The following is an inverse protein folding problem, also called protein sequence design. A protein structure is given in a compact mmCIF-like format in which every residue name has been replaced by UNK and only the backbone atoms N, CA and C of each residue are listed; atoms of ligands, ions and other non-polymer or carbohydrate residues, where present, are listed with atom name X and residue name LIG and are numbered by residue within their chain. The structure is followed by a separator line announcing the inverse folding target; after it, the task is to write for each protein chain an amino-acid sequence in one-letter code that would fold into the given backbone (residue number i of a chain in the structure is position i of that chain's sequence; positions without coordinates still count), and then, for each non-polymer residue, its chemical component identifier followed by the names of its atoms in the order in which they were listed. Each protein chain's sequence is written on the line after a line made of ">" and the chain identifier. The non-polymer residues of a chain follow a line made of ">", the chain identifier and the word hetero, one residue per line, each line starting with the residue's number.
data_IF_820126217256
#
_entry.id   IF_820126217256
#
_cell.length_a   1.000
_cell.length_b   1.000
_cell.length_c   1.000
_cell.angle_alpha   90.00
_cell.angle_beta   90.00
_cell.angle_gamma   90.00
#
_symmetry.space_group_name_H-M   'P 1'
#
loop_
_entity.id
_entity.type
_entity.pdbx_description
1 polymer ?
2 non-polymer ?
3 water ?
#
# COMPACT_ATOMS: atom_id res chain seq x y z
N UNK A 1 -20.39 2.28 16.85
CA UNK A 1 -19.51 1.12 17.10
C UNK A 1 -18.07 1.56 17.05
N UNK A 2 -17.22 0.82 17.77
CA UNK A 2 -15.76 1.00 17.75
C UNK A 2 -15.12 0.16 16.63
N UNK A 3 -14.00 0.66 16.09
CA UNK A 3 -13.39 -0.11 15.04
C UNK A 3 -12.89 -1.51 15.46
N UNK A 4 -12.76 -2.42 14.54
CA UNK A 4 -12.46 -3.78 14.81
C UNK A 4 -11.19 -3.95 15.64
N UNK A 5 -10.17 -3.15 15.33
CA UNK A 5 -8.89 -3.23 15.99
C UNK A 5 -8.72 -2.23 17.11
N UNK A 6 -9.82 -1.72 17.68
CA UNK A 6 -9.71 -0.68 18.71
C UNK A 6 -8.84 -1.05 19.87
N UNK A 7 -8.83 -2.34 20.20
CA UNK A 7 -8.07 -2.75 21.37
C UNK A 7 -6.87 -3.67 21.06
N UNK A 8 -6.52 -3.71 19.80
CA UNK A 8 -5.41 -4.54 19.32
C UNK A 8 -4.06 -3.84 19.32
N UNK A 9 -3.02 -4.67 19.24
CA UNK A 9 -1.59 -4.21 19.29
C UNK A 9 -1.15 -3.65 17.93
N UNK A 10 -1.95 -3.85 16.85
CA UNK A 10 -1.63 -3.39 15.49
C UNK A 10 -2.93 -2.87 14.85
N UNK A 11 -2.84 -2.01 13.85
CA UNK A 11 -4.03 -1.43 13.27
C UNK A 11 -4.64 -2.36 12.19
N UNK A 12 -5.91 -2.18 11.98
CA UNK A 12 -6.64 -2.78 10.86
C UNK A 12 -7.37 -1.64 10.15
N UNK A 13 -6.79 -1.29 9.03
CA UNK A 13 -7.18 -0.09 8.25
C UNK A 13 -7.85 -0.47 6.90
N UNK A 14 -8.15 0.49 6.08
CA UNK A 14 -8.77 0.23 4.81
C UNK A 14 -8.44 1.37 3.81
N UNK A 15 -8.46 1.05 2.52
CA UNK A 15 -8.46 2.03 1.45
C UNK A 15 -9.68 2.95 1.60
N UNK A 16 -9.47 4.26 1.48
CA UNK A 16 -10.47 5.31 1.60
C UNK A 16 -10.71 6.04 0.28
N UNK A 17 -11.96 6.25 -0.05
CA UNK A 17 -12.46 7.05 -1.21
C UNK A 17 -13.97 7.10 -1.04
N UNK A 18 -14.60 7.72 -2.03
CA UNK A 18 -16.04 8.05 -1.91
C UNK A 18 -16.96 6.85 -1.64
N UNK A 19 -16.72 5.71 -2.27
CA UNK A 19 -17.56 4.51 -2.07
C UNK A 19 -17.23 3.78 -0.76
N UNK A 20 -16.03 4.01 -0.21
CA UNK A 20 -15.61 3.35 1.00
C UNK A 20 -15.92 4.22 2.20
N UNK A 21 -16.39 5.46 2.00
CA UNK A 21 -16.57 6.39 3.18
C UNK A 21 -17.70 6.01 4.19
N UNK A 22 -18.88 5.51 3.72
CA UNK A 22 -19.96 5.31 4.71
C UNK A 22 -19.54 4.36 5.88
N UNK A 23 -19.71 4.85 7.11
CA UNK A 23 -19.35 4.08 8.29
C UNK A 23 -17.91 3.81 8.51
N UNK A 24 -17.01 4.38 7.76
CA UNK A 24 -15.62 3.95 7.69
C UNK A 24 -14.98 3.90 9.09
N UNK A 25 -15.12 4.98 9.89
CA UNK A 25 -14.50 5.01 11.20
C UNK A 25 -15.12 4.11 12.25
N UNK A 26 -16.29 3.55 11.97
CA UNK A 26 -16.94 2.52 12.81
C UNK A 26 -16.35 1.11 12.59
N UNK A 27 -15.47 0.97 11.57
CA UNK A 27 -14.81 -0.30 11.31
C UNK A 27 -13.29 -0.24 11.39
N UNK A 28 -12.70 0.85 10.77
CA UNK A 28 -11.24 0.84 10.47
C UNK A 28 -10.54 1.96 11.24
N UNK A 29 -9.28 1.74 11.60
CA UNK A 29 -8.53 2.69 12.41
C UNK A 29 -7.19 3.13 11.79
N UNK A 30 -7.14 3.15 10.44
CA UNK A 30 -5.93 3.53 9.67
C UNK A 30 -6.51 3.70 8.25
N UNK A 31 -5.90 4.58 7.44
CA UNK A 31 -6.35 4.63 6.01
C UNK A 31 -5.19 4.83 5.03
N UNK A 32 -5.52 4.50 3.75
CA UNK A 32 -4.68 4.82 2.58
C UNK A 32 -5.63 5.47 1.58
N UNK A 33 -5.31 6.61 0.95
CA UNK A 33 -6.16 7.14 -0.11
C UNK A 33 -6.05 6.17 -1.31
N UNK A 34 -7.16 5.75 -1.87
CA UNK A 34 -7.20 4.76 -2.98
C UNK A 34 -6.53 5.30 -4.23
N UNK A 35 -6.81 6.57 -4.60
CA UNK A 35 -6.33 7.08 -5.89
C UNK A 35 -5.78 8.52 -5.83
N UNK A 36 -6.25 9.35 -4.91
CA UNK A 36 -5.96 10.79 -4.94
C UNK A 36 -4.52 11.22 -4.73
N UNK A 37 -3.72 10.29 -4.16
CA UNK A 37 -2.36 10.57 -3.96
C UNK A 37 -1.40 10.01 -4.99
N UNK A 38 -1.96 9.47 -6.08
CA UNK A 38 -1.09 9.12 -7.21
C UNK A 38 -0.73 10.40 -7.96
N UNK A 39 0.49 10.51 -8.46
CA UNK A 39 0.96 11.76 -9.00
C UNK A 39 0.09 12.24 -10.19
N UNK A 40 -0.38 11.32 -11.02
CA UNK A 40 -1.35 11.67 -12.13
C UNK A 40 -2.65 12.22 -11.66
N UNK A 41 -3.06 11.91 -10.42
CA UNK A 41 -4.30 12.51 -9.82
C UNK A 41 -4.09 13.97 -9.44
N UNK A 42 -2.92 14.29 -8.87
CA UNK A 42 -2.64 15.64 -8.37
C UNK A 42 -2.20 16.53 -9.53
N UNK A 43 -1.29 16.09 -10.36
CA UNK A 43 -0.69 16.95 -11.35
C UNK A 43 -0.94 16.46 -12.79
N UNK A 44 -2.23 16.25 -13.10
CA UNK A 44 -2.63 15.91 -14.47
C UNK A 44 -2.21 16.95 -15.46
N UNK A 45 -2.21 18.24 -15.06
CA UNK A 45 -1.74 19.36 -15.89
C UNK A 45 -0.47 19.90 -15.22
N UNK A 46 0.61 20.01 -15.99
CA UNK A 46 1.87 20.44 -15.43
C UNK A 46 1.76 21.73 -14.62
N UNK A 47 2.30 21.71 -13.40
CA UNK A 47 2.41 22.86 -12.53
C UNK A 47 1.10 23.45 -12.00
N UNK A 48 0.09 22.64 -12.01
CA UNK A 48 -1.09 22.94 -11.26
C UNK A 48 -1.50 21.74 -10.49
N UNK A 49 -1.62 21.93 -9.20
CA UNK A 49 -1.75 20.84 -8.22
C UNK A 49 -3.20 20.80 -7.79
N UNK A 50 -3.87 19.69 -8.09
CA UNK A 50 -5.28 19.45 -7.69
C UNK A 50 -5.21 18.54 -6.43
N UNK A 51 -5.22 19.14 -5.21
CA UNK A 51 -5.09 18.41 -4.00
C UNK A 51 -6.46 17.94 -3.45
N UNK A 52 -7.56 18.16 -4.17
CA UNK A 52 -8.91 17.97 -3.59
C UNK A 52 -9.10 16.61 -3.00
N UNK A 53 -8.88 15.57 -3.78
CA UNK A 53 -9.16 14.21 -3.28
C UNK A 53 -8.18 13.76 -2.17
N UNK A 54 -6.93 14.14 -2.33
CA UNK A 54 -5.92 13.85 -1.29
C UNK A 54 -6.18 14.58 -0.01
N UNK A 55 -6.51 15.87 -0.07
CA UNK A 55 -6.89 16.64 1.12
C UNK A 55 -8.12 16.02 1.80
N UNK A 56 -9.09 15.52 1.01
CA UNK A 56 -10.28 14.84 1.60
C UNK A 56 -9.83 13.64 2.50
N UNK A 57 -8.94 12.81 1.97
CA UNK A 57 -8.41 11.64 2.76
C UNK A 57 -7.66 12.08 4.02
N UNK A 58 -6.72 13.04 3.82
CA UNK A 58 -5.91 13.51 4.91
C UNK A 58 -6.75 14.19 6.05
N UNK A 59 -7.67 15.06 5.64
CA UNK A 59 -8.55 15.75 6.59
C UNK A 59 -9.42 14.76 7.35
N UNK A 60 -9.94 13.70 6.67
CA UNK A 60 -10.73 12.72 7.36
C UNK A 60 -9.87 11.88 8.36
N UNK A 61 -8.65 11.50 7.93
CA UNK A 61 -7.77 10.77 8.79
C UNK A 61 -7.47 11.59 10.05
N UNK A 62 -7.13 12.86 9.86
CA UNK A 62 -6.79 13.75 11.01
C UNK A 62 -7.98 13.91 11.95
N UNK A 63 -9.17 14.10 11.41
CA UNK A 63 -10.41 14.33 12.25
C UNK A 63 -10.65 13.10 13.09
N UNK A 64 -10.28 11.93 12.60
CA UNK A 64 -10.49 10.67 13.28
C UNK A 64 -9.29 10.09 13.99
N UNK A 65 -8.24 10.88 14.08
CA UNK A 65 -7.00 10.48 14.72
C UNK A 65 -6.49 9.13 14.25
N UNK A 66 -6.54 8.86 12.97
CA UNK A 66 -6.02 7.60 12.52
C UNK A 66 -4.80 7.83 11.60
N UNK A 67 -3.84 6.94 11.69
CA UNK A 67 -2.64 7.03 10.88
C UNK A 67 -3.03 7.10 9.37
N UNK A 68 -2.24 7.93 8.66
CA UNK A 68 -2.36 8.14 7.24
C UNK A 68 -1.12 7.54 6.48
N UNK A 69 -1.36 6.64 5.51
CA UNK A 69 -0.33 6.18 4.59
C UNK A 69 -0.43 6.96 3.31
N UNK A 70 0.63 7.71 2.97
CA UNK A 70 0.59 8.40 1.65
C UNK A 70 0.92 7.38 0.58
N UNK A 71 0.00 7.26 -0.36
CA UNK A 71 0.02 6.33 -1.53
C UNK A 71 -0.14 7.18 -2.75
N UNK A 72 0.89 7.39 -3.59
CA UNK A 72 2.20 6.76 -3.62
C UNK A 72 3.11 7.68 -4.41
N UNK A 73 4.38 7.78 -4.09
CA UNK A 73 5.30 8.77 -4.71
C UNK A 73 5.72 8.39 -6.15
N UNK A 74 6.17 7.15 -6.32
CA UNK A 74 6.70 6.66 -7.56
C UNK A 74 6.02 5.32 -7.86
N UNK A 75 5.47 5.19 -9.06
CA UNK A 75 4.77 3.99 -9.52
C UNK A 75 4.71 4.07 -11.05
N UNK A 76 4.42 2.93 -11.70
CA UNK A 76 4.39 2.84 -13.17
C UNK A 76 3.01 2.96 -13.82
N UNK A 77 1.99 3.35 -13.04
CA UNK A 77 0.65 3.67 -13.61
C UNK A 77 0.14 4.92 -12.93
N UNK A 78 -0.78 5.60 -13.60
CA UNK A 78 -1.44 6.79 -13.02
C UNK A 78 -0.38 7.87 -12.72
N UNK A 79 0.63 8.01 -13.59
CA UNK A 79 1.60 9.12 -13.50
C UNK A 79 1.14 10.22 -14.48
N UNK A 80 1.65 11.47 -14.31
CA UNK A 80 1.23 12.50 -15.22
C UNK A 80 1.58 12.13 -16.70
N UNK A 81 0.77 12.54 -17.67
CA UNK A 81 1.07 12.29 -19.10
C UNK A 81 2.13 13.17 -19.65
N UNK A 82 2.18 14.43 -19.18
CA UNK A 82 3.09 15.38 -19.82
C UNK A 82 4.59 15.13 -19.53
N UNK A 83 4.89 14.30 -18.51
CA UNK A 83 6.26 14.09 -18.13
C UNK A 83 6.95 13.15 -19.08
N UNK A 84 6.19 12.36 -19.89
CA UNK A 84 6.80 11.25 -20.62
C UNK A 84 7.80 11.73 -21.68
N UNK A 85 7.55 12.95 -22.22
CA UNK A 85 8.38 13.48 -23.29
C UNK A 85 9.37 14.54 -22.90
N UNK A 86 9.54 14.79 -21.60
CA UNK A 86 10.57 15.66 -21.09
C UNK A 86 11.89 14.92 -21.04
N UNK A 87 12.95 15.68 -21.20
CA UNK A 87 14.29 15.14 -21.04
C UNK A 87 14.55 14.72 -19.57
N UNK A 88 15.33 13.67 -19.31
CA UNK A 88 15.57 13.23 -17.95
C UNK A 88 15.86 14.29 -16.95
N UNK A 89 16.67 15.30 -17.28
CA UNK A 89 17.00 16.33 -16.29
C UNK A 89 15.77 17.12 -15.86
N UNK A 90 14.86 17.41 -16.78
CA UNK A 90 13.61 18.12 -16.42
C UNK A 90 12.65 17.21 -15.70
N UNK A 91 12.55 15.91 -16.12
CA UNK A 91 11.70 15.00 -15.40
C UNK A 91 12.20 14.97 -13.93
N UNK A 92 13.50 14.87 -13.70
CA UNK A 92 13.98 14.80 -12.31
C UNK A 92 13.59 15.96 -11.48
N UNK A 93 13.66 17.17 -12.04
CA UNK A 93 13.22 18.37 -11.30
C UNK A 93 11.76 18.33 -10.96
N UNK A 94 10.95 17.78 -11.87
CA UNK A 94 9.49 17.61 -11.60
C UNK A 94 9.27 16.62 -10.44
N UNK A 95 10.04 15.50 -10.41
CA UNK A 95 9.87 14.50 -9.36
C UNK A 95 10.25 15.15 -8.02
N UNK A 96 11.36 15.87 -7.99
CA UNK A 96 11.83 16.52 -6.75
C UNK A 96 10.79 17.54 -6.26
N UNK A 97 10.18 18.31 -7.20
CA UNK A 97 9.15 19.30 -6.84
C UNK A 97 7.87 18.64 -6.28
N UNK A 98 7.52 17.48 -6.87
CA UNK A 98 6.41 16.65 -6.29
C UNK A 98 6.66 16.14 -4.91
N UNK A 99 7.88 15.66 -4.65
CA UNK A 99 8.21 15.20 -3.32
C UNK A 99 8.19 16.39 -2.34
N UNK A 100 8.74 17.54 -2.73
CA UNK A 100 8.71 18.73 -1.84
C UNK A 100 7.33 19.22 -1.61
N UNK A 101 6.44 19.13 -2.58
CA UNK A 101 5.05 19.66 -2.47
C UNK A 101 4.29 18.82 -1.47
N UNK A 102 4.39 17.48 -1.58
CA UNK A 102 3.70 16.59 -0.64
C UNK A 102 4.21 16.77 0.80
N UNK A 103 5.55 16.85 0.97
CA UNK A 103 6.10 17.01 2.32
C UNK A 103 5.67 18.36 2.95
N UNK A 104 5.54 19.42 2.16
CA UNK A 104 5.13 20.74 2.67
C UNK A 104 3.65 20.69 3.12
N UNK A 105 2.80 20.04 2.34
CA UNK A 105 1.36 20.14 2.53
C UNK A 105 0.90 19.22 3.62
N UNK A 106 1.56 18.08 3.79
CA UNK A 106 1.13 16.97 4.64
C UNK A 106 2.09 16.53 5.69
N UNK A 107 2.37 17.42 6.68
CA UNK A 107 3.42 17.13 7.64
C UNK A 107 3.25 15.95 8.58
N UNK A 108 2.06 15.44 8.67
CA UNK A 108 1.75 14.34 9.62
C UNK A 108 1.49 12.98 8.93
N UNK A 109 2.16 12.68 7.88
CA UNK A 109 2.11 11.36 7.22
C UNK A 109 2.74 10.29 8.17
N UNK A 110 2.03 9.21 8.42
CA UNK A 110 2.48 8.15 9.33
C UNK A 110 3.48 7.24 8.57
N UNK A 111 3.13 6.89 7.32
CA UNK A 111 3.97 5.98 6.50
C UNK A 111 3.91 6.56 5.08
N UNK A 112 5.11 6.80 4.54
CA UNK A 112 5.26 7.29 3.15
C UNK A 112 5.57 6.11 2.26
N UNK A 113 4.64 5.72 1.35
CA UNK A 113 4.90 4.67 0.36
C UNK A 113 5.65 5.36 -0.79
N UNK A 114 6.95 5.19 -0.80
CA UNK A 114 7.79 5.87 -1.74
C UNK A 114 7.79 5.24 -3.10
N UNK A 115 7.98 3.94 -3.17
CA UNK A 115 7.93 3.18 -4.42
C UNK A 115 6.97 2.03 -4.25
N UNK A 116 6.02 1.83 -5.17
CA UNK A 116 5.17 0.66 -5.23
C UNK A 116 5.56 -0.15 -6.46
N UNK A 117 5.57 -1.47 -6.29
CA UNK A 117 5.67 -2.46 -7.35
C UNK A 117 6.98 -2.41 -8.18
N UNK A 118 8.13 -2.31 -7.49
CA UNK A 118 9.42 -2.31 -8.25
C UNK A 118 9.69 -3.55 -9.04
N UNK A 119 9.17 -4.71 -8.59
CA UNK A 119 9.36 -5.98 -9.32
C UNK A 119 8.39 -6.20 -10.47
N UNK A 120 7.29 -5.43 -10.44
CA UNK A 120 6.19 -5.70 -11.32
C UNK A 120 5.84 -4.53 -12.27
N UNK A 121 5.88 -3.27 -11.78
CA UNK A 121 5.34 -2.09 -12.53
C UNK A 121 6.31 -0.88 -12.31
N UNK A 122 7.56 -0.98 -12.83
CA UNK A 122 8.45 0.21 -12.75
C UNK A 122 7.98 1.31 -13.70
N UNK A 123 8.40 2.56 -13.41
CA UNK A 123 7.94 3.72 -14.24
C UNK A 123 8.76 3.86 -15.54
N UNK A 124 8.80 2.76 -16.33
CA UNK A 124 9.62 2.66 -17.53
C UNK A 124 8.79 2.66 -18.82
N UNK A 125 7.49 2.63 -18.75
CA UNK A 125 6.58 2.63 -19.96
C UNK A 125 6.11 4.04 -20.35
N UNK A 126 5.77 4.21 -21.63
CA UNK A 126 5.25 5.43 -22.23
C UNK A 126 3.83 5.33 -22.68
N UNK A 127 3.10 4.33 -22.15
CA UNK A 127 1.69 4.25 -22.35
C UNK A 127 0.91 5.21 -21.43
N UNK A 128 -0.42 5.07 -21.34
CA UNK A 128 -1.24 6.05 -20.65
C UNK A 128 -0.98 5.95 -19.14
N UNK A 129 -0.37 7.02 -18.58
CA UNK A 129 -0.05 7.06 -17.16
C UNK A 129 1.22 6.35 -16.79
N UNK A 130 2.01 5.92 -17.76
CA UNK A 130 3.23 5.18 -17.48
C UNK A 130 4.41 5.94 -16.96
N UNK A 131 4.46 7.26 -17.19
CA UNK A 131 5.46 8.09 -16.65
C UNK A 131 6.75 8.20 -17.42
N UNK A 132 7.32 7.04 -17.75
CA UNK A 132 8.46 7.00 -18.63
C UNK A 132 9.63 7.82 -18.09
N UNK A 133 9.87 7.70 -16.77
CA UNK A 133 10.94 8.55 -16.07
C UNK A 133 11.92 7.74 -15.34
N UNK A 134 12.09 6.47 -15.72
CA UNK A 134 13.06 5.63 -15.04
C UNK A 134 14.45 6.23 -15.11
N UNK A 135 14.81 6.77 -16.27
CA UNK A 135 16.11 7.35 -16.49
C UNK A 135 16.37 8.65 -15.67
N UNK A 136 15.32 9.38 -15.34
CA UNK A 136 15.44 10.56 -14.50
C UNK A 136 15.88 10.19 -13.10
N UNK A 137 15.72 8.94 -12.73
CA UNK A 137 16.16 8.39 -11.39
C UNK A 137 17.38 7.49 -11.53
N UNK A 138 18.12 7.57 -12.66
CA UNK A 138 19.35 6.77 -12.84
C UNK A 138 19.17 5.41 -13.50
N UNK A 139 17.93 5.06 -13.86
CA UNK A 139 17.68 3.80 -14.51
C UNK A 139 18.02 2.61 -13.63
N UNK A 140 18.43 1.46 -14.21
CA UNK A 140 18.81 0.31 -13.39
C UNK A 140 20.14 0.53 -12.73
N UNK A 141 21.06 1.23 -13.39
CA UNK A 141 22.30 1.55 -12.85
C UNK A 141 23.21 0.39 -12.46
N UNK A 142 24.17 0.62 -11.59
CA UNK A 142 25.16 -0.38 -11.25
C UNK A 142 24.61 -1.55 -10.50
N UNK A 143 23.68 -1.27 -9.57
CA UNK A 143 23.17 -2.31 -8.72
C UNK A 143 21.99 -3.07 -9.33
N UNK A 144 21.40 -2.52 -10.41
CA UNK A 144 20.16 -3.01 -10.96
C UNK A 144 18.94 -2.30 -10.44
N UNK A 145 19.03 -1.56 -9.36
CA UNK A 145 17.92 -0.89 -8.67
C UNK A 145 18.22 0.56 -8.35
N UNK A 146 19.06 1.21 -9.16
CA UNK A 146 19.44 2.64 -8.95
C UNK A 146 18.20 3.50 -8.77
N UNK A 147 17.23 3.35 -9.65
CA UNK A 147 16.05 4.28 -9.59
C UNK A 147 15.31 4.11 -8.26
N UNK A 148 15.30 2.94 -7.63
CA UNK A 148 14.64 2.75 -6.31
C UNK A 148 15.48 3.50 -5.24
N UNK A 149 16.83 3.33 -5.35
CA UNK A 149 17.74 4.08 -4.39
C UNK A 149 17.51 5.58 -4.51
N UNK A 150 17.43 6.10 -5.73
CA UNK A 150 17.27 7.53 -5.90
C UNK A 150 15.91 8.01 -5.37
N UNK A 151 14.86 7.19 -5.53
CA UNK A 151 13.52 7.60 -5.00
C UNK A 151 13.58 7.74 -3.45
N UNK A 152 14.14 6.73 -2.80
CA UNK A 152 14.29 6.80 -1.38
C UNK A 152 15.21 7.87 -0.85
N UNK A 153 16.30 8.14 -1.57
CA UNK A 153 17.20 9.24 -1.21
C UNK A 153 16.38 10.55 -1.22
N UNK A 154 15.63 10.78 -2.29
CA UNK A 154 14.75 12.00 -2.36
C UNK A 154 13.76 12.04 -1.21
N UNK A 155 13.19 10.90 -0.85
CA UNK A 155 12.25 10.88 0.25
C UNK A 155 12.93 11.24 1.60
N UNK A 156 14.10 10.70 1.82
CA UNK A 156 14.85 11.01 3.10
C UNK A 156 15.11 12.51 3.16
N UNK A 157 15.50 13.12 2.04
CA UNK A 157 15.86 14.52 2.02
C UNK A 157 14.64 15.40 2.30
N UNK A 158 13.53 15.07 1.65
CA UNK A 158 12.33 15.92 1.73
C UNK A 158 11.44 15.61 2.88
N UNK A 159 11.55 14.41 3.47
CA UNK A 159 10.70 14.01 4.58
C UNK A 159 11.54 13.53 5.73
N UNK A 160 12.33 14.41 6.35
CA UNK A 160 13.36 13.90 7.30
C UNK A 160 12.84 13.32 8.56
N UNK A 161 11.55 13.43 8.85
CA UNK A 161 11.01 12.80 10.06
C UNK A 161 10.00 11.69 9.79
N UNK A 162 9.84 11.23 8.57
CA UNK A 162 8.80 10.34 8.16
C UNK A 162 9.30 8.90 7.93
N UNK A 163 8.52 7.91 8.36
CA UNK A 163 8.80 6.49 8.07
C UNK A 163 8.57 6.21 6.59
N UNK A 164 9.60 5.59 5.97
CA UNK A 164 9.59 5.34 4.53
C UNK A 164 9.35 3.84 4.25
N UNK A 165 8.41 3.55 3.34
CA UNK A 165 8.07 2.16 3.03
C UNK A 165 8.20 1.83 1.53
N UNK A 166 8.59 0.59 1.22
CA UNK A 166 8.50 -0.04 -0.11
C UNK A 166 7.32 -0.98 -0.13
N UNK A 167 6.67 -1.16 -1.31
CA UNK A 167 5.46 -1.97 -1.36
C UNK A 167 5.49 -2.78 -2.69
N UNK A 168 4.88 -3.97 -2.75
CA UNK A 168 4.84 -4.80 -3.93
C UNK A 168 3.88 -5.93 -3.75
N UNK A 169 3.51 -6.66 -4.84
CA UNK A 169 2.67 -7.84 -4.79
C UNK A 169 3.42 -9.09 -5.21
N UNK A 170 2.78 -10.23 -4.94
CA UNK A 170 3.30 -11.52 -5.29
C UNK A 170 4.72 -11.75 -4.74
N UNK A 171 4.89 -11.42 -3.50
CA UNK A 171 6.13 -11.59 -2.79
C UNK A 171 6.14 -12.85 -1.92
N UNK A 172 5.16 -12.93 -0.98
CA UNK A 172 5.20 -14.04 -0.03
C UNK A 172 4.67 -15.37 -0.63
N UNK A 173 4.10 -15.34 -1.84
CA UNK A 173 3.64 -16.55 -2.56
C UNK A 173 4.84 -17.30 -3.14
N UNK A 174 6.08 -16.82 -3.14
CA UNK A 174 7.21 -17.53 -3.79
C UNK A 174 8.49 -17.15 -3.05
N UNK A 175 9.27 -18.17 -2.61
CA UNK A 175 10.64 -17.92 -2.06
C UNK A 175 11.51 -17.14 -3.01
N UNK A 176 11.42 -17.42 -4.34
CA UNK A 176 12.27 -16.75 -5.30
C UNK A 176 11.88 -15.25 -5.35
N UNK A 177 10.62 -14.89 -5.29
CA UNK A 177 10.16 -13.48 -5.32
C UNK A 177 10.57 -12.77 -4.04
N UNK A 178 10.48 -13.46 -2.91
CA UNK A 178 10.91 -12.94 -1.63
C UNK A 178 12.40 -12.60 -1.68
N UNK A 179 13.22 -13.52 -2.23
CA UNK A 179 14.67 -13.29 -2.30
C UNK A 179 14.96 -12.11 -3.28
N UNK A 180 14.18 -11.93 -4.35
CA UNK A 180 14.37 -10.77 -5.23
C UNK A 180 14.07 -9.47 -4.49
N UNK A 181 12.98 -9.43 -3.76
CA UNK A 181 12.55 -8.24 -3.03
C UNK A 181 13.55 -7.88 -1.92
N UNK A 182 14.06 -8.95 -1.27
CA UNK A 182 15.06 -8.72 -0.20
C UNK A 182 16.39 -8.16 -0.77
N UNK A 183 16.70 -8.39 -2.05
CA UNK A 183 17.89 -7.81 -2.64
C UNK A 183 17.69 -6.30 -2.74
N UNK A 184 16.50 -5.84 -3.09
CA UNK A 184 16.18 -4.39 -3.18
C UNK A 184 16.31 -3.83 -1.74
N UNK A 185 15.69 -4.48 -0.76
CA UNK A 185 15.78 -4.07 0.63
C UNK A 185 17.25 -3.97 1.11
N UNK A 186 18.06 -5.00 0.78
CA UNK A 186 19.46 -5.02 1.11
C UNK A 186 20.22 -3.81 0.55
N UNK A 187 20.01 -3.47 -0.70
CA UNK A 187 20.59 -2.31 -1.33
C UNK A 187 20.16 -1.01 -0.60
N UNK A 188 18.89 -0.94 -0.28
CA UNK A 188 18.39 0.27 0.37
C UNK A 188 19.04 0.40 1.76
N UNK A 189 19.16 -0.72 2.46
CA UNK A 189 19.71 -0.74 3.84
C UNK A 189 21.21 -0.39 3.87
N UNK A 190 21.94 -0.49 2.75
CA UNK A 190 23.36 -0.06 2.70
C UNK A 190 23.42 1.45 3.04
N UNK A 191 22.37 2.21 2.72
CA UNK A 191 22.30 3.65 3.03
C UNK A 191 21.21 3.96 3.98
N UNK A 192 20.74 2.92 4.69
CA UNK A 192 19.67 3.13 5.70
C UNK A 192 18.44 3.89 5.16
N UNK A 193 18.01 3.49 3.94
CA UNK A 193 17.02 4.28 3.18
C UNK A 193 15.56 3.88 3.43
N UNK A 194 15.31 2.75 4.07
CA UNK A 194 13.91 2.21 4.14
C UNK A 194 13.65 1.80 5.57
N UNK A 195 12.40 2.11 6.05
CA UNK A 195 12.00 1.83 7.41
C UNK A 195 10.94 0.75 7.54
N UNK A 196 10.27 0.32 6.48
CA UNK A 196 9.18 -0.60 6.55
C UNK A 196 9.00 -1.34 5.23
N UNK A 197 8.59 -2.63 5.32
CA UNK A 197 8.38 -3.46 4.14
C UNK A 197 6.90 -3.75 3.97
N UNK A 198 6.34 -3.34 2.85
CA UNK A 198 4.90 -3.60 2.55
C UNK A 198 4.79 -4.74 1.54
N UNK A 199 3.77 -5.58 1.71
CA UNK A 199 3.36 -6.55 0.72
C UNK A 199 1.83 -6.45 0.61
N UNK A 200 1.30 -6.41 -0.64
CA UNK A 200 -0.08 -6.14 -0.83
C UNK A 200 -1.08 -7.22 -0.34
N UNK A 201 -0.82 -8.49 -0.75
CA UNK A 201 -1.72 -9.56 -0.43
C UNK A 201 -3.17 -9.44 -0.93
N UNK A 202 -3.29 -9.05 -2.22
CA UNK A 202 -4.56 -9.20 -2.88
C UNK A 202 -4.91 -10.69 -3.06
N UNK A 203 -6.16 -10.93 -3.40
CA UNK A 203 -6.70 -12.29 -3.59
C UNK A 203 -5.89 -13.15 -4.52
N UNK A 204 -5.36 -12.56 -5.59
CA UNK A 204 -4.64 -13.35 -6.53
C UNK A 204 -3.24 -13.86 -5.98
N UNK A 205 -2.79 -13.34 -4.80
CA UNK A 205 -1.55 -13.72 -4.17
C UNK A 205 -1.68 -14.83 -3.16
N UNK A 206 -2.97 -15.16 -2.78
CA UNK A 206 -3.18 -15.98 -1.60
C UNK A 206 -4.06 -17.21 -1.96
N UNK A 207 -4.14 -17.59 -3.22
CA UNK A 207 -4.96 -18.74 -3.64
C UNK A 207 -4.41 -20.03 -3.03
N UNK A 208 -5.26 -21.08 -2.96
CA UNK A 208 -4.84 -22.23 -2.14
C UNK A 208 -3.84 -23.19 -2.83
N UNK A 209 -3.43 -22.93 -4.06
CA UNK A 209 -2.43 -23.81 -4.62
C UNK A 209 -1.03 -23.55 -4.02
N UNK A 210 -0.83 -22.42 -3.36
CA UNK A 210 0.41 -22.20 -2.56
C UNK A 210 -0.03 -22.33 -1.08
N UNK A 211 0.59 -23.23 -0.31
CA UNK A 211 0.22 -23.41 1.08
C UNK A 211 0.54 -22.18 1.88
N UNK A 212 -0.25 -21.97 2.94
CA UNK A 212 0.02 -20.85 3.82
C UNK A 212 1.37 -20.90 4.51
N UNK A 213 1.96 -22.07 4.68
CA UNK A 213 3.30 -22.24 5.19
C UNK A 213 4.37 -21.58 4.37
N UNK A 214 4.15 -21.50 3.05
CA UNK A 214 5.03 -20.81 2.17
C UNK A 214 4.95 -19.31 2.55
N UNK A 215 3.75 -18.76 2.64
CA UNK A 215 3.63 -17.33 2.96
C UNK A 215 4.30 -17.08 4.33
N UNK A 216 4.04 -17.94 5.33
CA UNK A 216 4.55 -17.74 6.70
C UNK A 216 6.10 -17.80 6.67
N UNK A 217 6.70 -18.74 5.93
CA UNK A 217 8.14 -18.82 5.81
C UNK A 217 8.73 -17.56 5.17
N UNK A 218 8.06 -16.98 4.16
CA UNK A 218 8.55 -15.81 3.52
C UNK A 218 8.34 -14.56 4.37
N UNK A 219 7.28 -14.52 5.21
CA UNK A 219 7.16 -13.45 6.22
C UNK A 219 8.37 -13.53 7.16
N UNK A 220 8.72 -14.73 7.63
CA UNK A 220 9.87 -14.86 8.55
C UNK A 220 11.13 -14.33 7.90
N UNK A 221 11.32 -14.59 6.61
CA UNK A 221 12.47 -14.11 5.86
C UNK A 221 12.49 -12.58 5.77
N UNK A 222 11.32 -12.00 5.47
CA UNK A 222 11.23 -10.53 5.43
C UNK A 222 11.50 -9.91 6.81
N UNK A 223 10.98 -10.53 7.86
CA UNK A 223 11.16 -10.07 9.25
C UNK A 223 12.63 -10.12 9.69
N UNK A 224 13.42 -11.05 9.15
CA UNK A 224 14.87 -11.21 9.52
C UNK A 224 15.68 -9.96 9.19
N UNK A 225 15.15 -9.05 8.36
CA UNK A 225 15.78 -7.76 8.15
C UNK A 225 15.70 -6.87 9.37
N UNK A 226 14.83 -7.16 10.33
CA UNK A 226 14.67 -6.23 11.43
C UNK A 226 13.65 -5.12 11.26
N UNK A 227 13.12 -5.03 10.02
CA UNK A 227 12.16 -4.01 9.68
C UNK A 227 10.71 -4.46 9.94
N UNK A 228 9.85 -3.56 10.36
CA UNK A 228 8.38 -3.90 10.49
C UNK A 228 7.80 -4.25 9.10
N UNK A 229 6.88 -5.22 9.06
CA UNK A 229 6.14 -5.55 7.86
C UNK A 229 4.74 -5.00 7.93
N UNK A 230 4.18 -4.53 6.81
CA UNK A 230 2.80 -4.11 6.75
C UNK A 230 2.15 -4.86 5.58
N UNK A 231 0.94 -5.35 5.80
CA UNK A 231 0.15 -5.92 4.73
C UNK A 231 -0.70 -4.76 4.15
N UNK A 232 -0.53 -4.35 2.91
CA UNK A 232 -1.03 -3.05 2.47
C UNK A 232 -2.36 -3.05 1.73
N UNK A 233 -2.75 -4.09 1.02
CA UNK A 233 -3.84 -4.05 0.08
C UNK A 233 -4.55 -5.38 0.08
N UNK A 234 -4.99 -5.83 1.26
CA UNK A 234 -5.53 -7.17 1.45
C UNK A 234 -6.97 -7.30 0.95
N UNK A 235 -7.27 -8.31 0.15
CA UNK A 235 -8.65 -8.62 -0.26
C UNK A 235 -8.77 -10.13 -0.50
N UNK A 236 -9.99 -10.61 -0.35
CA UNK A 236 -10.37 -12.03 -0.63
C UNK A 236 -11.68 -12.02 -1.37
N UNK A 237 -11.74 -12.77 -2.48
CA UNK A 237 -12.90 -12.79 -3.35
C UNK A 237 -14.07 -13.53 -2.68
N UNK A 238 -15.26 -13.15 -3.11
CA UNK A 238 -16.51 -13.72 -2.54
C UNK A 238 -17.54 -14.14 -3.57
N UNK A 239 -17.16 -14.97 -4.54
CA UNK A 239 -18.15 -15.52 -5.45
C UNK A 239 -19.38 -16.12 -4.71
N UNK A 240 -19.14 -16.75 -3.57
CA UNK A 240 -20.17 -17.07 -2.60
C UNK A 240 -19.68 -16.56 -1.25
N UNK A 241 -20.60 -16.30 -0.34
CA UNK A 241 -20.30 -15.98 1.03
C UNK A 241 -19.39 -17.05 1.66
N UNK A 242 -19.65 -18.31 1.37
CA UNK A 242 -18.98 -19.42 2.02
C UNK A 242 -17.49 -19.47 1.53
N UNK A 243 -17.20 -19.22 0.27
CA UNK A 243 -15.83 -19.26 -0.24
C UNK A 243 -15.09 -18.13 0.48
N UNK A 244 -15.71 -16.96 0.58
CA UNK A 244 -15.07 -15.81 1.18
C UNK A 244 -14.75 -16.09 2.66
N UNK A 245 -15.70 -16.64 3.39
CA UNK A 245 -15.50 -17.01 4.79
C UNK A 245 -14.37 -18.02 4.92
N UNK A 246 -14.38 -19.10 4.14
CA UNK A 246 -13.40 -20.12 4.26
C UNK A 246 -11.99 -19.51 4.00
N UNK A 247 -11.88 -18.65 2.99
CA UNK A 247 -10.61 -18.07 2.65
C UNK A 247 -10.13 -17.11 3.81
N UNK A 248 -11.04 -16.28 4.38
CA UNK A 248 -10.66 -15.41 5.49
C UNK A 248 -10.10 -16.28 6.62
N UNK A 249 -10.79 -17.38 6.95
CA UNK A 249 -10.25 -18.25 8.06
C UNK A 249 -8.92 -18.85 7.77
N UNK A 250 -8.68 -19.21 6.53
CA UNK A 250 -7.42 -19.84 6.09
C UNK A 250 -6.24 -18.82 6.06
N UNK A 251 -6.51 -17.64 5.49
CA UNK A 251 -5.45 -16.72 5.10
C UNK A 251 -5.22 -15.63 6.12
N UNK A 252 -6.27 -14.94 6.62
CA UNK A 252 -6.11 -13.73 7.43
C UNK A 252 -5.21 -13.98 8.68
N UNK A 253 -5.43 -15.11 9.43
CA UNK A 253 -4.66 -15.27 10.66
C UNK A 253 -3.18 -15.40 10.43
N UNK A 254 -2.78 -15.91 9.29
CA UNK A 254 -1.31 -16.12 9.04
C UNK A 254 -0.62 -14.73 9.09
N UNK A 255 -1.28 -13.69 8.55
CA UNK A 255 -0.72 -12.36 8.56
C UNK A 255 -0.99 -11.69 9.89
N UNK A 256 -2.21 -11.75 10.40
CA UNK A 256 -2.57 -11.00 11.63
C UNK A 256 -1.72 -11.45 12.84
N UNK A 257 -1.45 -12.77 12.90
CA UNK A 257 -0.72 -13.32 14.08
C UNK A 257 0.80 -13.28 13.94
N UNK A 258 1.30 -12.84 12.80
CA UNK A 258 2.78 -12.80 12.60
C UNK A 258 3.35 -11.64 13.48
N UNK A 259 4.36 -11.92 14.32
CA UNK A 259 4.80 -10.84 15.25
C UNK A 259 5.47 -9.66 14.60
N UNK A 260 5.90 -9.83 13.35
CA UNK A 260 6.59 -8.71 12.69
C UNK A 260 5.62 -7.88 11.85
N UNK A 261 4.38 -8.33 11.76
CA UNK A 261 3.38 -7.54 11.03
C UNK A 261 2.78 -6.49 11.96
N UNK A 262 2.98 -5.21 11.66
CA UNK A 262 2.53 -4.11 12.49
C UNK A 262 1.21 -3.44 12.08
N UNK A 263 0.60 -3.94 11.03
CA UNK A 263 -0.72 -3.48 10.60
C UNK A 263 -1.11 -4.13 9.30
N UNK A 264 -2.43 -4.24 9.11
CA UNK A 264 -3.04 -4.68 7.89
C UNK A 264 -4.01 -3.61 7.42
N UNK A 265 -4.06 -3.38 6.10
CA UNK A 265 -4.95 -2.51 5.42
C UNK A 265 -5.72 -3.34 4.40
N UNK A 266 -7.03 -3.39 4.58
CA UNK A 266 -7.94 -4.02 3.59
C UNK A 266 -8.04 -3.09 2.34
N UNK A 267 -8.11 -3.65 1.17
CA UNK A 267 -8.23 -2.83 -0.06
C UNK A 267 -9.70 -2.62 -0.43
N UNK A 268 -10.39 -1.97 0.50
CA UNK A 268 -11.82 -1.73 0.41
C UNK A 268 -12.67 -2.72 1.18
N UNK A 269 -13.89 -2.33 1.49
CA UNK A 269 -14.86 -3.19 2.14
C UNK A 269 -16.28 -3.09 1.64
N UNK A 270 -16.65 -2.04 0.90
CA UNK A 270 -17.97 -1.89 0.34
C UNK A 270 -17.90 -2.04 -1.18
N UNK A 271 -19.01 -2.32 -1.85
CA UNK A 271 -19.03 -2.31 -3.35
C UNK A 271 -18.40 -1.09 -3.93
N UNK A 272 -17.72 -1.33 -5.05
CA UNK A 272 -16.96 -0.25 -5.71
C UNK A 272 -15.49 -0.27 -5.44
N UNK A 273 -15.04 -1.16 -4.53
CA UNK A 273 -13.62 -1.40 -4.30
C UNK A 273 -13.00 -2.00 -5.57
N UNK A 274 -11.67 -2.11 -5.58
CA UNK A 274 -10.96 -2.54 -6.79
C UNK A 274 -11.51 -3.88 -7.32
N UNK A 275 -11.58 -4.89 -6.43
CA UNK A 275 -12.08 -6.24 -6.84
C UNK A 275 -13.61 -6.37 -6.64
N UNK A 276 -14.35 -5.42 -7.19
CA UNK A 276 -15.80 -5.41 -7.18
C UNK A 276 -16.40 -6.59 -7.99
N UNK A 277 -15.84 -6.83 -9.17
CA UNK A 277 -16.37 -7.91 -10.06
C UNK A 277 -16.24 -9.26 -9.40
N UNK A 278 -15.21 -9.44 -8.59
CA UNK A 278 -14.95 -10.70 -7.86
C UNK A 278 -15.62 -10.74 -6.52
N UNK A 279 -16.42 -9.70 -6.24
CA UNK A 279 -17.20 -9.61 -5.01
C UNK A 279 -16.32 -9.72 -3.75
N UNK A 280 -15.20 -9.00 -3.71
CA UNK A 280 -14.31 -9.03 -2.54
C UNK A 280 -14.88 -8.16 -1.36
N UNK A 281 -15.89 -7.34 -1.63
CA UNK A 281 -16.48 -6.53 -0.54
C UNK A 281 -17.01 -7.40 0.58
N UNK A 282 -17.04 -6.81 1.74
CA UNK A 282 -17.44 -7.47 3.00
C UNK A 282 -18.87 -7.01 3.44
N UNK A 283 -19.40 -5.95 2.83
CA UNK A 283 -20.76 -5.43 3.10
C UNK A 283 -21.47 -5.47 1.73
N UNK A 284 -22.68 -5.93 1.66
CA UNK A 284 -23.45 -6.00 0.38
C UNK A 284 -24.01 -4.65 -0.02
N UNK A 285 -24.57 -4.59 -1.22
CA UNK A 285 -25.15 -3.36 -1.69
C UNK A 285 -26.30 -2.89 -0.72
N UNK A 286 -27.02 -3.81 -0.06
CA UNK A 286 -28.15 -3.46 0.77
C UNK A 286 -27.63 -3.09 2.18
N UNK A 287 -26.34 -2.99 2.38
CA UNK A 287 -25.79 -2.53 3.65
C UNK A 287 -25.57 -3.60 4.71
N UNK A 288 -25.91 -4.84 4.44
CA UNK A 288 -25.74 -5.93 5.40
C UNK A 288 -24.28 -6.51 5.36
N UNK A 289 -23.86 -6.99 6.52
CA UNK A 289 -22.53 -7.58 6.68
C UNK A 289 -22.54 -9.01 6.21
N UNK A 290 -21.54 -9.37 5.46
CA UNK A 290 -21.37 -10.79 4.96
C UNK A 290 -20.74 -11.68 6.05
N UNK A 291 -20.85 -13.00 5.96
CA UNK A 291 -20.31 -13.88 7.01
C UNK A 291 -18.82 -13.68 7.30
N UNK A 292 -18.00 -13.38 6.27
CA UNK A 292 -16.61 -13.11 6.48
C UNK A 292 -16.40 -11.97 7.41
N UNK A 293 -17.19 -10.93 7.32
CA UNK A 293 -16.97 -9.75 8.21
C UNK A 293 -17.45 -10.09 9.63
N UNK A 294 -18.55 -10.78 9.78
CA UNK A 294 -19.00 -11.20 11.12
C UNK A 294 -17.86 -11.96 11.82
N UNK A 295 -17.29 -12.92 11.10
CA UNK A 295 -16.16 -13.70 11.58
C UNK A 295 -14.93 -12.75 11.91
N UNK A 296 -14.59 -11.88 10.98
CA UNK A 296 -13.41 -11.04 11.13
C UNK A 296 -13.53 -10.19 12.42
N UNK A 297 -14.68 -9.62 12.67
CA UNK A 297 -14.86 -8.86 13.91
C UNK A 297 -14.51 -9.67 15.14
N UNK A 298 -15.09 -10.86 15.17
CA UNK A 298 -14.88 -11.70 16.35
C UNK A 298 -13.47 -12.23 16.46
N UNK A 299 -12.90 -12.60 15.34
CA UNK A 299 -11.49 -13.06 15.26
C UNK A 299 -10.51 -11.93 15.78
N UNK A 300 -10.66 -10.73 15.28
CA UNK A 300 -9.80 -9.62 15.67
C UNK A 300 -9.96 -9.33 17.19
N UNK A 301 -11.21 -9.34 17.67
CA UNK A 301 -11.41 -9.08 19.10
C UNK A 301 -10.71 -10.15 19.96
N UNK A 302 -10.69 -11.38 19.51
CA UNK A 302 -10.05 -12.50 20.19
C UNK A 302 -8.49 -12.57 20.07
N UNK A 303 -7.95 -11.72 19.20
CA UNK A 303 -6.51 -11.70 18.83
C UNK A 303 -5.94 -10.28 18.88
N UNK A 304 -5.89 -9.71 20.10
CA UNK A 304 -5.32 -8.39 20.26
C UNK A 304 -3.80 -8.31 20.17
N UNK A 305 -3.08 -9.42 20.37
CA UNK A 305 -1.62 -9.47 20.35
C UNK A 305 -0.92 -8.87 21.57
N UNK A 306 0.38 -8.60 21.33
CA UNK A 306 1.44 -8.39 22.35
C UNK A 306 1.21 -9.09 23.66
#
# INVERSE_FOLDING_TARGET
>A
AAPLAATASKFLGCAYGAQQAPGFAQYWNKLTPENGGKWGSVEAVRDQMDWSTLDAAYRFAQANQMPFQMHVMVWGNQQPEWIKTLRPAEQRREIEQWFAAVAQRYPDIALLEVVNEPLNDPPSKADTGGGNYLQALGGNGDSGWEWVLQSFRLARRHFPHTKLMINDYSITSSAQATQKYLQIVRLLQRENLVDAIGVQEHAFETTPEVAVSVHRDNLDALAATGLPIYITEFDLDGPTDAQQLADYKRVFPVFWEHPAVHGITLWGFRPGLWRDKEAAYLIRADGTERPALTWLRDYVAAHPGT
#
